data_IF_356102851075
#
_entry.id   IF_356102851075
#
_cell.length_a   1.000
_cell.length_b   1.000
_cell.length_c   1.000
_cell.angle_alpha   90.00
_cell.angle_beta   90.00
_cell.angle_gamma   90.00
#
_symmetry.space_group_name_H-M   'P 1'
#
loop_
_entity.id
_entity.type
_entity.pdbx_description
1 polymer ?
#
# COMPACT_ATOMS: atom_id res chain seq x y z
N UNK A 1 -10.19 -9.46 -8.93
CA UNK A 1 -10.97 -8.95 -8.17
C UNK A 1 -9.95 -7.89 -7.01
N UNK A 2 -10.08 -6.74 -6.96
CA UNK A 2 -9.13 -6.18 -6.29
C UNK A 2 -9.67 -5.61 -5.08
N UNK A 3 -9.22 -5.14 -4.03
CA UNK A 3 -9.94 -4.30 -2.85
C UNK A 3 -8.71 -4.07 -2.14
N UNK A 4 -8.87 -2.87 -1.93
CA UNK A 4 -8.20 -1.87 -0.77
C UNK A 4 -8.78 -1.29 0.35
N UNK A 5 -8.45 -1.36 2.06
CA UNK A 5 -9.14 -0.68 2.52
C UNK A 5 -8.40 -0.24 3.69
N UNK A 6 -8.88 1.23 3.79
CA UNK A 6 -8.33 2.63 4.55
C UNK A 6 -8.88 2.67 5.60
N UNK A 7 -8.18 3.13 6.68
CA UNK A 7 -8.64 3.57 7.27
C UNK A 7 -9.18 4.99 7.55
N UNK A 8 -10.33 5.91 7.84
CA UNK A 8 -10.88 6.66 7.73
C UNK A 8 -9.79 8.49 7.71
N UNK A 9 -9.49 8.09 8.86
CA UNK A 9 -8.77 9.30 9.76
C UNK A 9 -7.44 9.84 9.00
N UNK A 10 -6.53 9.07 8.56
CA UNK A 10 -5.33 9.06 7.64
C UNK A 10 -4.71 8.06 6.47
N UNK A 11 -6.01 7.35 6.10
CA UNK A 11 -5.94 6.58 4.93
C UNK A 11 -5.21 5.86 4.81
N UNK A 12 -4.60 5.53 6.03
CA UNK A 12 -3.81 4.15 5.90
C UNK A 12 -4.39 2.76 5.21
N UNK A 13 -3.93 2.02 4.40
CA UNK A 13 -4.28 1.03 3.95
C UNK A 13 -4.13 -0.10 5.34
N UNK A 14 -4.70 -0.67 5.53
CA UNK A 14 -5.43 -1.55 6.92
C UNK A 14 -5.38 -3.22 6.25
N UNK A 15 -5.82 -2.91 4.54
CA UNK A 15 -6.04 -4.35 4.41
C UNK A 15 -6.17 -4.10 2.37
N UNK A 16 -5.31 -5.48 1.95
CA UNK A 16 -5.46 -5.58 0.53
C UNK A 16 -6.08 -6.96 0.20
N UNK A 17 -6.90 -6.99 -0.58
CA UNK A 17 -7.62 -8.55 -0.77
C UNK A 17 -7.66 -8.99 -2.60
N UNK A 18 -7.38 -9.44 -2.86
CA UNK A 18 -6.93 -10.00 -4.66
C UNK A 18 -7.70 -11.44 -4.44
N UNK A 19 -7.82 -11.53 -5.72
CA UNK A 19 -8.45 -12.98 -6.07
C UNK A 19 -8.16 -12.88 -7.62
N UNK A 20 -7.76 -13.70 -7.74
CA UNK A 20 -7.30 -14.23 -9.77
C UNK A 20 -5.95 -14.98 -9.49
N UNK A 21 -5.33 -15.05 -10.65
CA UNK A 21 -4.36 -15.34 -11.12
C UNK A 21 -3.02 -14.42 -10.77
N UNK A 22 -1.76 -15.24 -9.97
CA UNK A 22 -0.71 -14.64 -9.50
C UNK A 22 -0.96 -14.07 -7.95
N UNK A 23 -2.17 -13.96 -7.50
CA UNK A 23 -2.60 -12.90 -6.27
C UNK A 23 -1.82 -13.65 -5.41
N UNK A 24 -1.26 -14.64 -5.16
CA UNK A 24 -0.54 -15.29 -4.33
C UNK A 24 1.13 -14.42 -4.27
N UNK A 25 1.69 -14.45 -5.99
CA UNK A 25 2.97 -13.69 -5.42
C UNK A 25 3.19 -12.21 -5.31
N UNK A 26 1.17 -11.32 -5.61
CA UNK A 26 1.29 -9.61 -5.46
C UNK A 26 1.31 -9.25 -4.22
N UNK A 27 0.23 -10.23 -3.21
CA UNK A 27 -0.04 -9.93 -2.45
C UNK A 27 1.31 -9.84 -1.29
N UNK A 28 2.55 -10.83 -1.46
CA UNK A 28 3.63 -11.23 -1.09
C UNK A 28 4.39 -9.49 -0.96
N UNK A 29 4.47 -8.47 -1.84
CA UNK A 29 4.96 -7.35 -1.91
C UNK A 29 4.33 -6.11 -1.77
N UNK A 30 2.72 -6.49 -1.30
CA UNK A 30 2.06 -5.73 -1.00
C UNK A 30 1.70 -6.18 0.85
N UNK A 31 2.07 -6.71 1.05
CA UNK A 31 1.99 -7.09 2.52
C UNK A 31 3.53 -6.75 3.40
N UNK A 32 4.20 -6.29 2.36
CA UNK A 32 5.05 -5.39 3.39
C UNK A 32 5.29 -3.90 3.16
N UNK A 33 4.45 -3.60 2.09
CA UNK A 33 3.96 -2.19 2.67
C UNK A 33 3.13 -1.75 3.35
N UNK A 34 1.64 -2.97 3.30
CA UNK A 34 0.46 -2.86 4.51
C UNK A 34 1.74 -2.42 5.91
N UNK A 35 2.59 -3.90 5.97
CA UNK A 35 3.57 -3.44 7.41
C UNK A 35 4.44 -2.71 7.48
N UNK A 36 4.39 -1.90 6.27
CA UNK A 36 5.61 -0.66 6.97
C UNK A 36 4.46 0.87 7.17
N UNK A 37 3.06 0.12 6.86
CA UNK A 37 1.98 0.86 6.97
C UNK A 37 1.43 2.18 5.86
N UNK A 38 1.86 1.41 4.87
CA UNK A 38 1.47 2.12 3.21
C UNK A 38 0.35 2.84 3.83
N UNK A 39 -0.31 4.48 3.52
CA UNK A 39 -0.93 5.53 3.09
C UNK A 39 -1.56 4.97 1.39
N UNK A 40 -2.90 5.14 1.27
CA UNK A 40 -3.92 5.00 -0.26
C UNK A 40 -2.35 5.75 -1.10
N UNK A 41 -2.17 7.30 -0.88
CA UNK A 41 -1.29 7.93 -1.27
C UNK A 41 -0.25 7.37 -1.56
N UNK A 42 0.50 5.81 -1.15
CA UNK A 42 1.41 5.86 -1.55
C UNK A 42 1.21 4.32 -2.43
N UNK A 43 0.25 4.13 -2.44
CA UNK A 43 -0.18 3.19 -3.94
C UNK A 43 -0.72 4.06 -4.42
N UNK A 44 -1.48 5.71 -5.06
CA UNK A 44 -1.24 5.81 -6.17
C UNK A 44 -0.02 6.66 -6.91
N UNK A 45 0.60 6.74 -5.68
CA UNK A 45 2.06 7.57 -5.95
C UNK A 45 3.14 6.57 -6.59
N UNK A 46 2.67 5.97 -6.96
CA UNK A 46 3.72 4.71 -7.48
C UNK A 46 3.24 4.36 -9.26
N UNK A 47 4.66 3.98 -9.93
CA UNK A 47 4.10 4.07 -11.72
C UNK A 47 3.94 2.41 -11.71
N UNK A 48 2.51 2.02 -12.42
CA UNK A 48 2.02 1.00 -12.85
C UNK A 48 2.90 -0.10 -13.57
N UNK A 49 3.18 -1.25 -13.30
CA UNK A 49 3.61 -2.03 -14.56
C UNK A 49 3.18 -2.34 -15.11
N UNK A 50 2.75 -2.16 -16.48
CA UNK A 50 2.23 -2.89 -17.51
C UNK A 50 2.48 -3.29 -18.47
N UNK A 51 1.49 -4.69 -18.94
CA UNK A 51 0.75 -5.27 -18.47
C UNK A 51 0.88 -5.85 -17.40
N UNK A 52 -0.06 -5.73 -15.78
CA UNK A 52 0.15 -6.64 -15.61
C UNK A 52 -1.19 -6.46 -14.54
N UNK A 53 -1.80 -7.58 -13.69
CA UNK A 53 -3.09 -7.60 -12.62
C UNK A 53 -2.50 -6.77 -11.40
N UNK A 54 -1.67 -6.72 -11.06
CA UNK A 54 -1.05 -5.82 -9.88
C UNK A 54 -1.34 -4.71 -10.34
N UNK A 55 -1.18 -3.82 -11.84
CA UNK A 55 -1.18 -1.99 -11.88
C UNK A 55 -2.57 -1.51 -10.96
N UNK A 56 -3.80 -2.43 -11.26
CA UNK A 56 -4.95 -2.39 -10.89
C UNK A 56 -5.09 -1.75 -9.22
N UNK A 57 -4.22 -1.91 -8.37
CA UNK A 57 -4.05 -1.67 -7.17
C UNK A 57 -3.23 -0.51 -6.87
N UNK A 58 -2.59 -0.05 -8.33
CA UNK A 58 -1.85 1.55 -7.83
C UNK A 58 -2.76 2.66 -8.75
N UNK A 59 -4.08 2.03 -9.60
CA UNK A 59 -4.33 2.60 -9.93
C UNK A 59 -6.44 2.67 -9.92
N UNK A 60 -6.45 2.36 -8.74
CA UNK A 60 -7.78 2.41 -8.08
C UNK A 60 -8.62 3.78 -8.08
N UNK A 61 -7.63 4.74 -8.38
CA UNK A 61 -8.51 6.28 -7.69
C UNK A 61 -9.43 6.18 -9.51
N UNK A 62 -10.39 6.98 -9.26
CA UNK A 62 -11.33 7.87 -10.36
C UNK A 62 -10.00 8.33 -11.55
N UNK A 63 -10.12 7.65 -12.70
CA UNK A 63 -9.39 8.34 -13.92
C UNK A 63 -9.38 9.85 -13.65
N UNK A 64 -8.05 10.27 -13.55
CA UNK A 64 -7.79 11.70 -13.75
C UNK A 64 -8.03 12.91 -12.45
N UNK A 65 -8.25 11.79 -11.15
CA UNK A 65 -8.56 12.08 -10.05
C UNK A 65 -7.58 11.96 -9.09
N UNK A 66 -6.30 11.29 -9.95
CA UNK A 66 -4.58 11.23 -9.10
C UNK A 66 -4.22 12.71 -9.29
N UNK A 67 -4.53 13.03 -8.02
CA UNK A 67 -3.59 14.52 -7.58
C UNK A 67 -2.00 14.08 -7.61
N UNK A 68 -1.68 14.50 -8.74
CA UNK A 68 -0.27 14.37 -8.87
C UNK A 68 0.79 15.40 -7.95
N UNK A 69 0.52 15.47 -6.89
CA UNK A 69 1.61 16.35 -5.59
C UNK A 69 2.31 15.29 -5.44
N UNK A 70 3.42 14.90 -6.39
CA UNK A 70 4.42 14.37 -5.77
C UNK A 70 5.22 14.77 -5.27
N UNK A 71 5.20 15.79 -4.21
CA UNK A 71 6.50 16.36 -3.21
C UNK A 71 6.80 14.85 -2.01
N UNK A 72 7.89 14.65 -3.08
CA UNK A 72 9.05 13.74 -1.94
C UNK A 72 9.71 14.98 -1.31
N UNK A 73 9.74 15.28 0.12
CA UNK A 73 10.46 16.84 0.59
C UNK A 73 11.93 15.73 1.25
N UNK A 74 12.11 14.79 1.81
CA UNK A 74 13.23 14.07 2.33
C UNK A 74 12.50 14.89 3.58
N UNK A 75 11.76 14.41 4.32
CA UNK A 75 11.86 13.25 4.93
C UNK A 75 11.37 11.92 4.13
N UNK A 76 12.37 10.54 4.00
CA UNK A 76 11.76 9.58 3.20
C UNK A 76 10.75 8.97 3.81
N UNK A 77 10.23 7.76 3.45
CA UNK A 77 9.18 7.16 3.98
C UNK A 77 9.46 6.56 5.81
N UNK A 78 8.39 6.99 6.26
CA UNK A 78 7.97 7.01 7.55
C UNK A 78 8.85 6.47 8.33
N UNK A 79 9.96 6.47 9.76
CA UNK A 79 9.90 5.47 10.42
C UNK A 79 9.65 4.47 10.48
N UNK A 80 10.00 3.66 10.62
CA UNK A 80 9.62 1.79 10.57
C UNK A 80 8.57 1.97 11.95
N UNK A 81 7.94 1.03 11.63
CA UNK A 81 7.21 0.47 12.74
C UNK A 81 7.93 0.08 13.69
N UNK A 82 7.88 0.44 15.12
CA UNK A 82 8.79 0.34 16.36
C UNK A 82 8.33 -1.47 16.55
N UNK A 83 9.69 -2.07 16.36
CA UNK A 83 8.84 -3.78 16.46
C UNK A 83 8.86 -3.72 18.50
N UNK A 84 7.52 -4.03 18.37
CA UNK A 84 7.06 -4.65 19.97
C UNK A 84 7.88 -5.24 20.51
N UNK A 85 8.31 -4.93 21.89
CA UNK A 85 9.29 -5.72 22.35
C UNK A 85 8.60 -6.99 22.56
N UNK A 86 9.06 -8.46 22.36
CA UNK A 86 8.82 -9.62 22.40
C UNK A 86 7.93 -9.70 24.01
N UNK A 87 7.42 -10.02 24.28
CA UNK A 87 6.81 -10.24 25.97
C UNK A 87 7.68 -10.62 26.94
N UNK A 88 8.17 -10.35 27.55
CA UNK A 88 9.33 -10.19 28.90
C UNK A 88 8.54 -11.44 29.17
N UNK A 89 8.95 -13.08 29.35
CA UNK A 89 8.39 -14.14 30.29
C UNK A 89 9.23 -13.54 31.39
N UNK A 90 7.88 -13.58 32.03
CA UNK A 90 7.89 -13.89 33.79
C UNK A 90 8.25 -14.55 34.07
#
# INVERSE_FOLDING_TARGET
MFYAMCAEKDKTVVGVHVAGLGADEMIQGFGVAVKMGAYKSDFDNIVAIHPTASEELVTMPEWGKIKDTVTLPLGTARKPPTLLKPPTSN
#
